data_IF_848558450829
#
_entry.id   IF_848558450829
#
_cell.length_a   1.000
_cell.length_b   1.000
_cell.length_c   1.000
_cell.angle_alpha   90.00
_cell.angle_beta   90.00
_cell.angle_gamma   90.00
#
_symmetry.space_group_name_H-M   'P 1'
#
loop_
_entity.id
_entity.type
_entity.pdbx_description
1 polymer ?
#
# COMPACT_ATOMS: atom_id res chain seq x y z
N UNK A 1 37.47 -6.84 30.01
CA UNK A 1 38.63 -6.53 29.28
C UNK A 1 38.36 -6.27 27.53
N UNK A 2 38.46 -5.40 27.74
CA UNK A 2 38.70 -4.82 27.11
C UNK A 2 38.49 -4.46 25.28
N UNK A 3 38.20 -3.11 24.46
CA UNK A 3 38.31 -1.70 24.81
C UNK A 3 37.28 -1.48 24.04
N UNK A 4 36.86 -0.01 24.56
CA UNK A 4 36.34 1.11 23.89
C UNK A 4 37.17 2.09 22.96
N UNK A 5 36.98 2.17 21.61
CA UNK A 5 37.23 3.15 21.01
C UNK A 5 36.32 4.30 20.36
N UNK A 6 36.88 5.54 20.81
CA UNK A 6 35.68 6.94 20.24
C UNK A 6 37.15 7.38 19.32
N UNK A 7 36.21 7.75 18.00
CA UNK A 7 37.02 8.88 17.69
C UNK A 7 36.05 10.00 17.63
N UNK A 8 36.84 10.92 17.40
CA UNK A 8 35.64 12.47 17.64
C UNK A 8 36.56 12.43 16.64
N UNK A 9 35.68 13.26 15.38
CA UNK A 9 36.82 14.04 14.56
C UNK A 9 35.44 15.32 13.90
N UNK A 10 36.45 16.07 14.30
CA UNK A 10 36.49 17.68 14.44
C UNK A 10 36.38 18.02 13.01
N UNK A 11 35.49 18.67 12.47
CA UNK A 11 35.07 19.39 11.11
C UNK A 11 35.04 21.16 10.98
N UNK A 12 36.08 21.66 10.86
CA UNK A 12 36.70 22.92 10.83
C UNK A 12 35.75 23.59 9.66
N UNK A 13 34.69 24.21 9.31
CA UNK A 13 34.59 25.50 8.73
C UNK A 13 35.24 26.58 8.05
N UNK A 14 35.73 26.49 7.16
CA UNK A 14 36.23 27.97 7.03
C UNK A 14 35.26 28.85 6.40
N UNK A 15 35.06 29.80 6.60
CA UNK A 15 34.26 31.38 5.83
C UNK A 15 35.43 32.08 5.04
N UNK A 16 35.19 31.97 4.06
CA UNK A 16 35.70 32.84 2.97
C UNK A 16 34.42 33.52 2.58
N UNK A 17 35.27 34.93 3.71
CA UNK A 17 34.28 36.49 3.29
C UNK A 17 34.55 37.18 1.46
N UNK A 18 33.88 37.20 0.65
CA UNK A 18 34.39 37.60 -0.11
C UNK A 18 34.12 39.73 0.02
N UNK A 19 34.64 40.28 -0.25
CA UNK A 19 34.80 41.24 0.02
C UNK A 19 34.08 42.53 -1.43
N UNK A 20 33.23 42.61 -1.79
CA UNK A 20 32.65 43.49 -3.18
C UNK A 20 32.50 44.71 -3.10
N UNK A 21 33.47 45.68 -3.40
CA UNK A 21 33.65 47.10 -3.80
C UNK A 21 32.45 47.55 -4.76
N UNK A 22 31.66 48.47 -4.50
CA UNK A 22 30.72 49.34 -5.09
C UNK A 22 31.49 50.19 -5.70
N UNK A 23 31.61 50.37 -7.05
CA UNK A 23 31.85 51.12 -7.96
C UNK A 23 30.69 51.88 -8.21
N UNK A 24 30.12 53.00 -8.90
CA UNK A 24 28.95 53.28 -9.29
C UNK A 24 28.99 54.23 -10.76
N UNK A 25 28.85 53.19 -11.55
CA UNK A 25 29.15 54.49 -13.03
C UNK A 25 28.11 55.58 -12.71
N UNK A 26 28.57 56.53 -13.37
CA UNK A 26 27.82 57.75 -14.06
C UNK A 26 26.52 57.39 -15.61
N UNK A 27 25.60 57.65 -15.25
CA UNK A 27 24.32 57.78 -16.01
C UNK A 27 24.90 58.94 -17.22
N UNK A 28 25.36 58.35 -18.56
CA UNK A 28 24.79 59.12 -19.53
C UNK A 28 23.39 58.92 -20.14
N UNK A 29 22.37 59.75 -20.21
CA UNK A 29 20.93 59.73 -21.29
C UNK A 29 21.17 59.12 -22.47
N UNK A 30 20.81 57.88 -22.69
CA UNK A 30 20.94 57.11 -23.88
C UNK A 30 19.51 57.40 -24.46
N UNK A 31 19.17 58.00 -26.12
CA UNK A 31 17.81 57.91 -26.18
C UNK A 31 17.38 56.43 -26.59
N UNK A 32 16.18 56.26 -26.20
CA UNK A 32 15.44 54.64 -26.31
C UNK A 32 15.42 54.66 -27.63
N UNK A 33 15.33 53.52 -28.60
CA UNK A 33 14.76 53.30 -29.71
C UNK A 33 13.37 52.67 -29.51
N UNK A 34 12.08 52.94 -29.71
CA UNK A 34 10.66 52.79 -30.07
C UNK A 34 10.77 51.15 -30.07
N UNK A 35 10.86 50.07 -29.41
CA UNK A 35 10.49 48.88 -29.70
C UNK A 35 9.17 48.55 -30.45
N UNK A 36 9.06 47.71 -31.84
CA UNK A 36 7.79 47.45 -32.22
C UNK A 36 7.31 46.56 -31.15
N UNK A 37 5.59 46.79 -31.50
CA UNK A 37 4.81 45.93 -30.43
C UNK A 37 5.02 44.48 -30.65
N UNK A 38 5.43 44.32 -29.37
CA UNK A 38 5.70 42.65 -28.81
C UNK A 38 4.04 41.90 -29.64
N UNK A 39 3.99 41.03 -30.37
CA UNK A 39 2.85 40.05 -30.70
C UNK A 39 2.93 39.11 -29.45
N UNK A 40 1.76 39.49 -29.04
CA UNK A 40 1.22 38.88 -27.77
C UNK A 40 1.13 36.73 -28.19
N UNK A 41 1.98 36.45 -27.44
CA UNK A 41 1.53 34.63 -27.82
C UNK A 41 0.22 34.37 -28.29
N UNK A 42 -0.18 33.76 -28.81
CA UNK A 42 -1.37 33.53 -29.21
C UNK A 42 -1.51 32.06 -28.44
N UNK A 43 -2.89 32.05 -28.22
CA UNK A 43 -2.85 30.74 -26.56
C UNK A 43 -2.82 29.55 -27.31
N UNK A 44 -1.72 28.62 -27.22
CA UNK A 44 -1.86 27.19 -28.22
C UNK A 44 -2.66 26.49 -27.53
N UNK A 45 -3.45 26.01 -28.10
CA UNK A 45 -4.88 25.07 -27.77
C UNK A 45 -4.08 23.86 -27.00
N UNK A 46 -3.96 23.60 -25.92
CA UNK A 46 -3.36 21.78 -25.67
C UNK A 46 -4.47 21.14 -25.72
N UNK A 47 -4.00 20.64 -26.62
CA UNK A 47 -4.67 19.40 -27.19
C UNK A 47 -5.30 18.22 -25.67
N UNK A 48 -6.46 18.08 -25.60
CA UNK A 48 -6.00 17.52 -24.20
C UNK A 48 -6.35 16.05 -25.06
N UNK A 49 -5.39 15.16 -25.11
CA UNK A 49 -5.75 13.96 -25.93
C UNK A 49 -6.70 12.96 -25.00
N UNK A 50 -7.93 12.96 -25.63
CA UNK A 50 -9.06 12.05 -25.17
C UNK A 50 -7.99 10.60 -24.73
N UNK A 51 -8.21 9.68 -23.63
CA UNK A 51 -7.60 8.64 -23.54
C UNK A 51 -7.81 7.37 -24.25
N UNK A 52 -7.29 6.92 -24.70
CA UNK A 52 -7.58 5.21 -25.53
C UNK A 52 -8.24 4.66 -25.13
N UNK A 53 -9.29 4.25 -25.96
CA UNK A 53 -9.99 3.16 -25.50
C UNK A 53 -10.52 2.29 -26.58
N UNK A 54 -10.10 0.57 -25.80
CA UNK A 54 -10.41 -0.59 -26.82
C UNK A 54 -11.27 -1.26 -26.42
N UNK A 55 -11.88 -1.47 -27.95
CA UNK A 55 -13.41 -2.82 -27.05
C UNK A 55 -12.87 -4.26 -27.21
N UNK A 56 -12.52 -5.30 -25.97
CA UNK A 56 -12.37 -6.31 -26.11
C UNK A 56 -14.07 -7.55 -25.85
N UNK A 57 -13.76 -8.21 -26.65
CA UNK A 57 -14.64 -9.35 -26.74
C UNK A 57 -14.52 -10.30 -26.11
N UNK A 58 -15.24 -11.14 -24.43
CA UNK A 58 -15.07 -11.78 -23.80
C UNK A 58 -14.74 -13.69 -24.73
N UNK A 59 -14.13 -14.70 -25.01
CA UNK A 59 -14.20 -15.32 -25.93
C UNK A 59 -14.66 -16.53 -24.81
N UNK A 60 -14.37 -16.41 -23.96
CA UNK A 60 -14.76 -18.31 -23.20
C UNK A 60 -15.94 -17.84 -21.69
N UNK A 61 -16.51 -19.19 -21.63
CA UNK A 61 -17.67 -18.86 -20.65
C UNK A 61 -17.90 -18.21 -19.48
N UNK A 62 -16.86 -18.34 -19.05
CA UNK A 62 -16.63 -17.25 -17.80
C UNK A 62 -15.12 -16.87 -17.56
N UNK A 63 -14.75 -15.73 -17.32
CA UNK A 63 -13.33 -15.07 -16.90
C UNK A 63 -13.29 -13.98 -15.48
N UNK A 64 -12.31 -14.41 -15.42
CA UNK A 64 -12.50 -13.53 -13.84
C UNK A 64 -11.42 -11.96 -14.08
N UNK A 65 -12.19 -10.89 -13.66
CA UNK A 65 -12.14 -9.61 -13.19
C UNK A 65 -11.00 -9.87 -11.96
N UNK A 66 -9.51 -9.04 -12.16
CA UNK A 66 -9.18 -9.26 -11.02
C UNK A 66 -8.52 -7.79 -10.21
N UNK A 67 -7.82 -7.93 -9.01
CA UNK A 67 -7.56 -6.67 -8.32
C UNK A 67 -6.18 -6.21 -9.14
N UNK A 68 -5.20 -7.05 -9.30
CA UNK A 68 -4.28 -6.95 -10.47
C UNK A 68 -3.95 -7.78 -11.66
N UNK A 69 -3.23 -7.31 -12.10
CA UNK A 69 -2.24 -8.13 -13.24
C UNK A 69 -1.98 -9.72 -13.25
N UNK A 70 -2.95 -10.58 -12.75
CA UNK A 70 -2.39 -11.83 -12.63
C UNK A 70 -3.28 -12.90 -11.44
N UNK A 71 -3.19 -14.03 -12.12
CA UNK A 71 -4.04 -15.19 -10.93
C UNK A 71 -3.75 -14.64 -9.73
N UNK A 72 -2.79 -14.43 -9.23
CA UNK A 72 -2.76 -14.33 -7.68
C UNK A 72 -3.19 -13.25 -6.87
N UNK A 73 -3.86 -12.11 -7.88
CA UNK A 73 -4.85 -11.44 -7.11
C UNK A 73 -6.13 -11.24 -6.70
N UNK A 74 -6.56 -10.82 -6.17
CA UNK A 74 -7.73 -11.35 -5.52
C UNK A 74 -9.24 -11.07 -6.95
N UNK A 75 -10.26 -12.09 -6.84
CA UNK A 75 -11.10 -11.53 -7.83
C UNK A 75 -11.94 -10.22 -7.26
N UNK A 76 -12.60 -9.68 -7.90
CA UNK A 76 -13.07 -8.30 -7.77
C UNK A 76 -14.77 -9.18 -8.41
N UNK A 77 -14.53 -9.43 -9.74
CA UNK A 77 -15.75 -9.39 -10.24
C UNK A 77 -15.54 -10.90 -11.47
N UNK A 78 -16.82 -11.26 -12.26
CA UNK A 78 -16.75 -12.67 -12.64
C UNK A 78 -17.58 -12.22 -14.19
N UNK A 79 -17.01 -12.75 -15.63
CA UNK A 79 -17.62 -11.93 -16.21
C UNK A 79 -18.02 -12.65 -17.50
N UNK A 80 -18.64 -13.04 -18.55
CA UNK A 80 -18.76 -13.91 -19.20
C UNK A 80 -18.94 -14.03 -20.79
N UNK A 81 -18.90 -14.92 -21.49
CA UNK A 81 -19.06 -15.03 -22.80
C UNK A 81 -19.81 -14.35 -23.59
N UNK A 82 -19.33 -13.48 -24.80
CA UNK A 82 -20.30 -12.50 -25.43
C UNK A 82 -20.18 -10.94 -25.19
N UNK A 83 -19.77 -10.59 -23.47
CA UNK A 83 -19.78 -9.55 -23.64
C UNK A 83 -18.64 -8.53 -23.66
N UNK A 84 -18.90 -7.15 -24.28
CA UNK A 84 -17.76 -6.42 -24.56
C UNK A 84 -17.08 -5.75 -23.48
N UNK A 85 -16.40 -5.62 -23.19
CA UNK A 85 -15.58 -4.78 -22.33
C UNK A 85 -14.71 -3.53 -22.60
N UNK A 86 -14.91 -2.51 -21.83
CA UNK A 86 -13.80 -1.18 -22.41
C UNK A 86 -12.62 -1.08 -21.57
N UNK A 87 -11.01 -1.79 -22.52
CA UNK A 87 -10.06 -1.57 -22.34
C UNK A 87 -9.34 -0.08 -22.21
N UNK A 88 -8.98 0.35 -21.12
CA UNK A 88 -7.95 1.16 -20.89
C UNK A 88 -6.74 1.58 -20.65
N UNK A 89 -6.08 0.26 -19.99
CA UNK A 89 -4.67 0.38 -20.46
C UNK A 89 -4.25 -0.80 -20.23
N UNK A 90 -3.03 -1.19 -20.15
CA UNK A 90 -2.84 -2.47 -19.72
C UNK A 90 -1.35 -2.65 -19.43
N UNK A 91 -0.93 -3.84 -19.06
CA UNK A 91 0.40 -4.03 -18.03
C UNK A 91 1.10 -4.24 -19.32
N UNK A 92 2.32 -4.34 -19.06
CA UNK A 92 4.11 -3.64 -19.08
C UNK A 92 3.87 -5.03 -20.83
N UNK A 93 3.63 -5.81 -20.53
CA UNK A 93 3.64 -7.14 -21.35
C UNK A 93 2.49 -7.81 -22.09
N UNK A 94 1.51 -6.93 -21.99
CA UNK A 94 0.30 -6.39 -22.64
C UNK A 94 -0.44 -8.11 -22.39
N UNK A 95 -0.48 -8.44 -21.69
CA UNK A 95 -0.93 -10.15 -21.28
C UNK A 95 -2.25 -9.76 -20.30
N UNK A 96 -2.16 -8.58 -20.01
CA UNK A 96 -3.38 -8.07 -18.93
C UNK A 96 -4.19 -6.97 -19.08
N UNK A 97 -5.22 -6.89 -19.44
CA UNK A 97 -5.85 -5.27 -19.81
C UNK A 97 -6.77 -4.92 -18.57
N UNK A 98 -6.75 -3.59 -18.40
CA UNK A 98 -7.34 -2.58 -17.50
C UNK A 98 -8.87 -2.37 -17.81
N UNK A 99 -9.32 -2.53 -17.65
CA UNK A 99 -10.72 -2.81 -17.98
C UNK A 99 -11.91 -1.68 -16.97
N UNK A 100 -12.56 -0.68 -17.47
CA UNK A 100 -13.76 -0.12 -16.44
C UNK A 100 -15.08 -1.81 -15.93
N UNK A 101 -15.44 -1.89 -15.20
CA UNK A 101 -15.82 -3.11 -14.06
C UNK A 101 -17.33 -2.84 -14.87
N UNK A 102 -17.84 -3.38 -15.70
CA UNK A 102 -19.56 -3.72 -16.29
C UNK A 102 -20.40 -3.76 -15.04
N UNK A 103 -19.69 -4.11 -14.03
CA UNK A 103 -20.73 -4.63 -12.88
C UNK A 103 -20.81 -3.28 -11.76
N UNK A 104 -19.57 -2.61 -11.53
CA UNK A 104 -19.70 -1.02 -11.28
C UNK A 104 -18.94 0.28 -11.61
N UNK A 105 -19.21 0.53 -12.80
CA UNK A 105 -18.97 1.35 -13.59
C UNK A 105 -18.11 2.70 -13.20
N UNK A 106 -17.89 3.02 -11.84
CA UNK A 106 -16.66 3.45 -11.26
C UNK A 106 -15.64 2.62 -10.97
N UNK A 107 -15.40 1.71 -10.83
CA UNK A 107 -14.17 0.74 -10.85
C UNK A 107 -13.60 0.33 -11.99
N UNK A 108 -12.56 -0.29 -11.60
CA UNK A 108 -11.76 -1.16 -12.47
C UNK A 108 -11.12 -2.07 -11.75
N UNK A 109 -10.90 -3.47 -12.63
CA UNK A 109 -10.11 -4.36 -12.89
C UNK A 109 -9.39 -5.03 -13.71
N UNK A 110 -8.86 -6.29 -13.78
CA UNK A 110 -8.05 -6.59 -15.22
C UNK A 110 -8.48 -7.68 -14.90
N UNK A 111 -8.34 -8.12 -16.70
CA UNK A 111 -8.94 -9.38 -17.17
C UNK A 111 -7.54 -10.11 -18.17
N UNK A 112 -7.51 -11.24 -18.19
CA UNK A 112 -6.28 -11.79 -19.08
C UNK A 112 -6.69 -12.01 -20.77
N UNK A 113 -5.20 -10.93 -21.30
CA UNK A 113 -5.17 -11.20 -23.06
C UNK A 113 -5.98 -12.45 -23.22
N UNK A 114 -5.64 -13.61 -22.78
CA UNK A 114 -5.93 -14.75 -23.47
C UNK A 114 -7.31 -15.25 -23.57
N UNK A 115 -8.00 -14.93 -22.99
CA UNK A 115 -9.85 -14.71 -22.78
C UNK A 115 -10.79 -14.06 -23.18
N UNK A 116 -9.70 -12.87 -23.99
CA UNK A 116 -10.14 -11.65 -24.61
C UNK A 116 -10.03 -11.66 -25.80
N UNK A 117 -10.53 -10.92 -26.69
CA UNK A 117 -10.47 -10.63 -28.31
C UNK A 117 -10.55 -9.17 -28.37
N UNK A 118 -9.10 -8.24 -28.54
CA UNK A 118 -9.73 -6.71 -28.82
C UNK A 118 -10.31 -6.49 -30.41
N UNK A 119 -10.76 -5.62 -30.00
CA UNK A 119 -11.54 -5.61 -31.71
C UNK A 119 -10.79 -4.25 -32.20
N UNK A 120 -9.94 -3.59 -31.63
CA UNK A 120 -9.40 -2.77 -32.93
C UNK A 120 -7.64 -3.09 -32.20
N UNK A 121 -6.92 -2.15 -32.29
CA UNK A 121 -5.21 -1.99 -32.14
C UNK A 121 -5.19 -1.83 -30.41
N UNK A 122 -4.52 -2.50 -29.91
CA UNK A 122 -3.91 -1.83 -28.36
C UNK A 122 -2.58 -1.39 -27.96
N UNK A 123 -2.44 -1.21 -28.63
CA UNK A 123 -0.93 0.09 -29.01
C UNK A 123 -1.23 1.07 -28.27
N UNK A 124 -2.48 1.91 -27.91
CA UNK A 124 -2.46 2.65 -28.21
C UNK A 124 -3.34 3.27 -26.17
N UNK A 125 -2.97 2.02 -25.93
CA UNK A 125 -3.23 2.13 -24.49
C UNK A 125 -2.74 2.50 -23.97
N UNK A 126 -2.46 3.18 -22.57
CA UNK A 126 -1.81 3.22 -21.62
C UNK A 126 -1.09 2.07 -20.66
N UNK A 127 0.21 2.18 -20.92
CA UNK A 127 0.63 0.70 -19.74
C UNK A 127 0.29 1.11 -18.10
N UNK A 128 -0.57 0.45 -17.51
CA UNK A 128 -0.73 0.60 -16.15
C UNK A 128 -0.11 -0.22 -15.39
N UNK A 129 0.25 0.60 -14.11
CA UNK A 129 1.09 -0.35 -13.21
C UNK A 129 0.44 -1.17 -12.15
N UNK A 130 0.96 -2.37 -11.66
CA UNK A 130 0.03 -3.33 -10.38
C UNK A 130 -0.13 -2.45 -9.64
N UNK A 131 -1.63 -2.69 -8.59
CA UNK A 131 -1.59 -1.90 -7.59
C UNK A 131 -1.01 -2.39 -6.31
N UNK A 132 -0.32 -1.61 -5.43
CA UNK A 132 -0.40 -2.24 -4.01
C UNK A 132 -1.09 -2.67 -3.43
N UNK A 133 -0.57 -3.73 -3.42
CA UNK A 133 -0.90 -4.81 -2.07
C UNK A 133 -1.17 -4.63 -0.85
N UNK A 134 -2.34 -4.56 -0.20
CA UNK A 134 -2.43 -4.10 1.28
C UNK A 134 -2.82 -5.16 2.00
N UNK A 135 -2.65 -4.84 3.58
CA UNK A 135 -3.82 -5.87 4.43
C UNK A 135 -5.39 -5.40 4.73
N UNK A 136 -6.53 -6.30 3.34
CA UNK A 136 -7.78 -5.46 3.20
C UNK A 136 -8.48 -6.07 4.99
N UNK A 137 -8.19 -7.00 5.54
CA UNK A 137 -8.82 -7.29 7.26
C UNK A 137 -7.82 -7.55 7.95
N UNK A 138 -8.50 -7.96 9.38
CA UNK A 138 -7.42 -8.28 10.40
C UNK A 138 -9.06 -8.69 11.13
N UNK A 139 -8.90 -9.98 11.79
CA UNK A 139 -9.70 -10.57 12.45
C UNK A 139 -9.02 -11.34 13.94
N UNK A 140 -8.89 -10.59 14.76
CA UNK A 140 -8.34 -10.31 16.22
C UNK A 140 -9.11 -11.15 16.97
N UNK A 141 -8.88 -12.47 17.87
CA UNK A 141 -9.72 -13.28 19.06
C UNK A 141 -8.61 -12.92 19.56
N UNK A 142 -9.30 -13.27 21.07
CA UNK A 142 -8.29 -14.02 22.41
C UNK A 142 -9.43 -14.97 22.79
N UNK A 143 -8.43 -16.40 23.52
CA UNK A 143 -9.08 -17.32 23.87
C UNK A 143 -8.13 -17.83 25.41
N UNK A 144 -8.61 -17.99 26.41
CA UNK A 144 -9.97 -17.66 26.84
C UNK A 144 -10.57 -15.93 26.56
N UNK A 145 -11.49 -15.36 26.52
CA UNK A 145 -11.62 -13.64 26.26
C UNK A 145 -12.23 -13.66 27.51
N UNK A 146 -12.13 -14.33 28.60
CA UNK A 146 -12.49 -13.69 30.33
C UNK A 146 -11.79 -14.82 31.24
N UNK A 147 -10.87 -14.78 31.90
CA UNK A 147 -10.67 -15.20 33.18
C UNK A 147 -11.05 -15.08 34.49
N UNK A 148 -11.31 -16.12 35.31
CA UNK A 148 -11.96 -15.66 36.40
C UNK A 148 -11.86 -16.91 37.45
N UNK A 149 -10.80 -16.85 38.11
CA UNK A 149 -10.42 -18.19 38.88
C UNK A 149 -9.56 -17.70 40.03
N UNK A 150 -9.18 -18.74 40.98
CA UNK A 150 -8.60 -18.45 42.38
C UNK A 150 -7.22 -17.89 42.34
N UNK A 151 -7.07 -16.62 43.09
CA UNK A 151 -5.40 -15.60 42.90
C UNK A 151 -4.56 -16.21 43.31
N UNK A 152 -4.58 -18.14 43.72
CA UNK A 152 -3.15 -18.65 43.85
C UNK A 152 -3.27 -19.55 42.68
N UNK A 153 -3.72 -19.52 41.54
CA UNK A 153 -4.20 -20.30 40.17
C UNK A 153 -3.29 -19.53 39.01
N UNK A 154 -3.05 -18.14 39.28
CA UNK A 154 -1.82 -17.73 38.59
C UNK A 154 -0.33 -18.26 38.29
N UNK A 155 0.14 -18.31 37.18
CA UNK A 155 0.09 -17.73 35.96
C UNK A 155 -1.26 -18.18 35.47
N UNK A 156 -1.47 -17.82 34.47
CA UNK A 156 -2.48 -17.96 33.23
C UNK A 156 -2.45 -17.89 31.79
N UNK A 157 -2.49 -18.90 31.24
CA UNK A 157 -1.97 -18.67 29.91
C UNK A 157 -3.43 -18.70 28.77
N UNK A 158 -3.27 -17.20 28.09
CA UNK A 158 -4.71 -16.46 27.00
C UNK A 158 -3.68 -16.89 25.76
N UNK A 159 -4.12 -17.71 24.59
CA UNK A 159 -4.12 -17.67 23.36
C UNK A 159 -4.69 -16.40 22.44
N UNK A 160 -4.12 -16.21 21.36
CA UNK A 160 -4.65 -15.31 20.65
C UNK A 160 -4.35 -15.47 19.26
N UNK A 161 -5.02 -15.12 18.46
CA UNK A 161 -5.39 -15.69 17.09
C UNK A 161 -5.99 -14.58 16.13
N UNK A 162 -5.21 -14.58 15.45
CA UNK A 162 -5.20 -13.27 14.02
C UNK A 162 -5.42 -13.77 12.76
N UNK A 163 -6.52 -13.89 12.15
CA UNK A 163 -7.05 -14.23 10.35
C UNK A 163 -6.66 -12.83 9.78
N UNK A 164 -5.56 -12.93 8.85
CA UNK A 164 -5.16 -11.95 7.82
C UNK A 164 -5.10 -11.86 6.56
N UNK A 165 -6.06 -11.36 6.30
CA UNK A 165 -6.36 -11.30 4.44
C UNK A 165 -5.99 -10.22 4.04
N UNK A 166 -5.34 -10.74 2.48
CA UNK A 166 -4.28 -9.49 1.95
C UNK A 166 -5.47 -9.43 0.51
N UNK A 167 -5.02 -8.69 -0.26
CA UNK A 167 -5.25 -8.61 -1.70
C UNK A 167 -4.67 -8.92 -2.70
N UNK A 168 -3.33 -9.55 -2.99
CA UNK A 168 -2.24 -9.94 -3.90
C UNK A 168 -1.39 -10.24 -2.71
N UNK A 169 -0.02 -10.67 -3.90
CA UNK A 169 1.17 -11.70 -2.89
C UNK A 169 1.79 -10.25 -2.16
N UNK A 170 2.36 -10.28 -1.28
CA UNK A 170 3.17 -9.17 -0.43
C UNK A 170 3.70 -9.91 0.63
N UNK A 171 4.86 -9.66 1.51
CA UNK A 171 5.57 -9.64 2.53
C UNK A 171 5.04 -8.96 3.17
N UNK A 172 4.09 -10.27 4.62
CA UNK A 172 3.36 -9.47 5.76
C UNK A 172 4.44 -9.28 7.08
N UNK A 173 4.84 -8.36 7.62
CA UNK A 173 5.43 -8.28 9.39
C UNK A 173 4.55 -7.64 9.99
N UNK A 174 4.37 -8.08 11.34
CA UNK A 174 3.73 -7.57 12.24
C UNK A 174 4.45 -8.00 13.09
N UNK A 175 3.95 -7.25 14.40
CA UNK A 175 4.74 -7.43 16.01
C UNK A 175 3.30 -7.68 16.66
N UNK A 176 3.23 -8.60 18.10
CA UNK A 176 2.28 -8.43 18.98
C UNK A 176 2.75 -7.69 20.08
N UNK A 177 1.45 -6.75 20.62
CA UNK A 177 1.61 -5.35 21.96
C UNK A 177 0.67 -6.14 23.32
N UNK A 178 1.28 -5.82 24.33
CA UNK A 178 0.15 -6.18 25.43
C UNK A 178 0.30 -5.01 26.29
N UNK A 179 -0.81 -4.95 27.20
CA UNK A 179 -1.51 -3.63 27.77
C UNK A 179 -0.01 -3.82 28.84
N UNK A 180 0.95 -4.58 28.99
CA UNK A 180 1.69 -4.95 30.22
C UNK A 180 3.24 -4.13 29.86
N UNK A 181 3.28 -3.37 28.68
CA UNK A 181 4.28 -3.08 27.43
C UNK A 181 5.30 -4.15 27.25
N UNK A 182 4.98 -5.28 27.31
CA UNK A 182 5.27 -6.59 26.64
C UNK A 182 5.30 -6.38 24.92
N UNK A 183 6.28 -6.87 24.16
CA UNK A 183 6.26 -6.88 22.86
C UNK A 183 6.99 -8.00 22.29
N UNK A 184 6.17 -8.68 21.14
CA UNK A 184 7.42 -9.73 20.52
C UNK A 184 8.54 -9.24 19.66
N UNK A 185 9.16 -10.11 19.20
CA UNK A 185 9.65 -9.68 18.17
C UNK A 185 8.89 -9.57 16.63
N UNK A 186 9.50 -9.33 16.15
CA UNK A 186 8.88 -8.97 14.11
C UNK A 186 8.74 -10.19 13.92
N UNK A 187 7.71 -10.77 13.72
CA UNK A 187 7.43 -11.72 12.78
C UNK A 187 7.06 -11.55 11.35
N UNK A 188 7.34 -12.74 10.33
CA UNK A 188 7.77 -11.99 9.28
C UNK A 188 6.88 -13.31 8.30
N UNK A 189 5.62 -13.17 7.03
CA UNK A 189 5.49 -14.34 6.36
C UNK A 189 4.96 -13.65 4.82
N UNK A 190 5.67 -14.63 4.05
CA UNK A 190 4.77 -14.02 2.97
C UNK A 190 3.60 -14.55 2.26
N UNK A 191 2.92 -14.04 1.79
CA UNK A 191 1.65 -14.38 1.05
C UNK A 191 2.08 -14.80 -0.66
N UNK A 192 2.37 -15.63 -1.16
CA UNK A 192 2.13 -15.65 -2.54
C UNK A 192 1.17 -15.69 -3.68
N UNK A 193 -0.39 -15.26 -2.76
CA UNK A 193 -1.69 -15.13 -3.34
C UNK A 193 -2.03 -14.24 -2.39
N UNK A 194 -3.61 -13.52 -3.18
CA UNK A 194 -4.34 -13.00 -2.08
C UNK A 194 -4.95 -13.78 -1.42
N UNK A 195 -5.28 -13.97 0.13
CA UNK A 195 -5.98 -14.89 0.45
C UNK A 195 -5.89 -14.76 2.25
N UNK A 196 -6.39 -15.43 3.00
CA UNK A 196 -6.36 -15.08 4.28
C UNK A 196 -5.07 -16.27 5.36
N UNK A 197 -4.43 -15.81 5.88
CA UNK A 197 -3.64 -16.92 6.95
C UNK A 197 -3.61 -16.39 8.58
N UNK A 198 -3.23 -17.43 8.99
CA UNK A 198 -4.04 -17.57 10.31
C UNK A 198 -2.21 -17.69 11.44
N UNK A 199 -2.29 -16.56 12.06
CA UNK A 199 -1.29 -16.79 13.53
C UNK A 199 -1.68 -16.90 14.47
N UNK A 200 -0.78 -17.41 15.65
CA UNK A 200 -1.19 -17.41 16.02
C UNK A 200 -0.30 -16.88 17.44
N UNK A 201 -0.45 -16.99 18.80
CA UNK A 201 0.86 -16.38 19.77
C UNK A 201 -0.03 -16.59 21.12
N UNK A 202 0.64 -16.68 22.22
CA UNK A 202 0.28 -16.76 23.96
C UNK A 202 1.16 -15.88 24.42
N UNK A 203 0.36 -15.75 25.80
CA UNK A 203 0.75 -14.33 26.57
C UNK A 203 0.22 -15.06 28.25
N UNK A 204 1.43 -15.26 29.27
CA UNK A 204 0.89 -15.28 30.24
C UNK A 204 0.62 -14.50 31.48
N UNK A 205 -0.64 -14.69 31.96
CA UNK A 205 -1.17 -13.14 33.23
C UNK A 205 -0.67 -13.92 34.31
N UNK A 206 -0.08 -12.53 35.11
CA UNK A 206 0.22 -12.95 35.92
C UNK A 206 -0.34 -12.96 36.97
N UNK A 207 -1.07 -11.78 37.04
CA UNK A 207 -2.45 -10.96 38.01
C UNK A 207 -3.67 -10.88 37.58
N UNK A 208 -4.47 -10.63 38.31
CA UNK A 208 -6.01 -9.70 37.98
C UNK A 208 -5.47 -8.28 37.36
N UNK A 209 -6.57 -8.18 36.18
CA UNK A 209 -6.18 -7.03 35.50
C UNK A 209 -7.49 -6.80 34.46
N UNK A 210 -7.17 -5.31 33.97
CA UNK A 210 -8.23 -5.40 32.39
C UNK A 210 -6.96 -5.54 31.28
N UNK A 211 -6.59 -6.64 30.57
CA UNK A 211 -5.49 -6.42 29.47
C UNK A 211 -6.63 -6.60 28.50
N UNK A 212 -5.31 -5.93 27.21
CA UNK A 212 -5.15 -6.14 25.66
C UNK A 212 -4.12 -6.45 25.32
N UNK A 213 -4.55 -7.00 24.21
CA UNK A 213 -3.70 -7.92 23.13
C UNK A 213 -3.79 -6.68 21.81
N UNK A 214 -2.73 -6.60 20.99
CA UNK A 214 -2.99 -5.81 20.05
C UNK A 214 -2.13 -6.42 18.76
N UNK A 215 -2.15 -6.92 17.60
CA UNK A 215 -1.85 -7.03 16.39
C UNK A 215 -1.30 -5.51 15.50
N UNK A 216 -0.13 -5.53 15.88
CA UNK A 216 0.35 -4.25 14.83
C UNK A 216 1.16 -5.03 13.74
N UNK A 217 0.64 -4.70 12.76
CA UNK A 217 1.15 -4.90 10.99
C UNK A 217 1.90 -3.68 10.46
N UNK A 218 3.38 -4.02 10.46
CA UNK A 218 4.30 -3.58 10.08
C UNK A 218 4.51 -3.29 8.16
N UNK A 219 3.92 -4.10 7.67
CA UNK A 219 3.92 -4.30 6.08
C UNK A 219 2.93 -5.05 5.79
N UNK A 220 2.39 -5.03 4.51
CA UNK A 220 2.21 -4.08 3.67
C UNK A 220 2.26 -2.48 3.69
N UNK A 221 1.30 -2.33 4.91
CA UNK A 221 0.62 -0.97 5.35
C UNK A 221 0.39 -1.11 6.60
N UNK A 222 1.04 -0.67 7.50
CA UNK A 222 0.46 -0.26 8.69
C UNK A 222 -0.89 -0.21 9.39
N UNK A 223 -1.59 -1.01 9.92
CA UNK A 223 -2.47 -1.27 10.30
C UNK A 223 -2.40 -1.84 11.91
N UNK A 224 -3.54 -1.69 12.46
CA UNK A 224 -3.88 -2.01 14.34
C UNK A 224 -5.47 -2.83 14.37
N UNK A 225 -5.04 -4.03 15.01
CA UNK A 225 -6.17 -4.69 15.17
C UNK A 225 -5.65 -4.99 17.29
N UNK A 226 -6.81 -4.78 18.08
CA UNK A 226 -6.59 -5.24 19.10
C UNK A 226 -8.16 -5.76 20.20
N UNK A 227 -7.93 -6.10 20.75
CA UNK A 227 -8.60 -7.16 21.82
C UNK A 227 -8.55 -6.82 22.85
N UNK A 228 -9.65 -6.62 23.71
CA UNK A 228 -9.49 -6.64 25.58
C UNK A 228 -9.97 -7.50 25.95
N UNK A 229 -9.65 -8.12 26.93
CA UNK A 229 -10.30 -9.28 28.20
C UNK A 229 -10.04 -8.72 29.37
N UNK A 230 -10.81 -8.95 30.34
CA UNK A 230 -10.84 -9.05 31.64
C UNK A 230 -10.77 -10.39 32.28
N UNK A 231 -9.53 -10.20 33.61
CA UNK A 231 -9.24 -11.48 34.52
C UNK A 231 -8.92 -10.73 35.99
N UNK A 232 -9.93 -11.66 36.05
CA UNK A 232 -9.97 -11.20 37.87
C UNK A 232 -9.89 -12.93 38.81
N UNK A 233 -9.66 -12.98 40.10
CA UNK A 233 -9.70 -13.83 41.02
C UNK A 233 -10.55 -13.79 42.26
N UNK A 234 -10.69 -14.60 42.83
CA UNK A 234 -11.48 -14.84 43.98
C UNK A 234 -10.39 -14.82 44.92
N UNK A 235 -10.55 -14.80 46.15
CA UNK A 235 -9.70 -15.25 47.45
C UNK A 235 -10.26 -16.60 47.89
#
# INVERSE_FOLDING_TARGET
MDRLVLLTGLISIALLGCNISTTAPTSTPVTSPTSPPSASPEPTLISTATPARVTLLVKTKLINCRFGPGTVYQLLNELHEGQLLRAVGRNEASTWWYIQDPGNPGSFCWVSADVTEPQSSTVPLTIIQPPFVTVTNINLRVEPNRIAVNCNQFPQTVFFEAEITTNGPTLFMWRWEASTGASSDDGTLIFEEAGTYVINEYYQINAPNEYWIKLHVLKPNERFAQVNFPVSCTQ
#
